data_IF_691598627676
#
_entry.id   IF_691598627676
#
_cell.length_a   1.000
_cell.length_b   1.000
_cell.length_c   1.000
_cell.angle_alpha   90.00
_cell.angle_beta   90.00
_cell.angle_gamma   90.00
#
_symmetry.space_group_name_H-M   'P 1'
#
loop_
_entity.id
_entity.type
_entity.pdbx_description
1 polymer ?
#
# COMPACT_ATOMS: atom_id res chain seq x y z
N UNK A 1 -0.17 -12.72 32.16
CA UNK A 1 1.37 -12.46 31.83
C UNK A 1 1.85 -13.86 30.81
N UNK A 2 1.24 -14.74 30.32
CA UNK A 2 1.85 -15.66 29.38
C UNK A 2 1.56 -14.90 28.20
N UNK A 3 0.39 -14.54 27.98
CA UNK A 3 -0.22 -14.16 26.48
C UNK A 3 0.51 -12.86 26.33
N UNK A 4 1.11 -11.59 26.90
CA UNK A 4 2.04 -10.65 26.48
C UNK A 4 3.00 -10.95 26.15
N UNK A 5 3.80 -11.73 26.79
CA UNK A 5 5.25 -12.82 26.65
C UNK A 5 5.01 -13.62 25.70
N UNK A 6 3.61 -14.50 24.74
CA UNK A 6 4.07 -14.54 23.62
C UNK A 6 3.37 -14.01 22.29
N UNK A 7 3.31 -12.68 23.07
CA UNK A 7 2.66 -11.26 21.88
C UNK A 7 4.16 -10.95 21.37
N UNK A 8 4.84 -10.72 22.52
CA UNK A 8 6.38 -9.73 22.51
C UNK A 8 7.04 -10.42 21.96
N UNK A 9 7.26 -12.20 21.79
CA UNK A 9 8.67 -13.03 21.33
C UNK A 9 7.86 -12.85 19.84
N UNK A 10 6.12 -13.08 19.72
CA UNK A 10 5.86 -13.16 18.26
C UNK A 10 6.19 -11.82 17.52
N UNK A 11 6.01 -10.33 17.59
CA UNK A 11 6.53 -9.60 17.27
C UNK A 11 7.96 -9.68 16.71
N UNK A 12 8.80 -10.06 18.03
CA UNK A 12 10.36 -10.06 17.67
C UNK A 12 10.81 -10.95 16.93
N UNK A 13 10.24 -12.24 16.54
CA UNK A 13 10.03 -13.25 15.49
C UNK A 13 9.94 -12.34 14.28
N UNK A 14 8.77 -11.78 14.11
CA UNK A 14 7.80 -11.17 12.72
C UNK A 14 9.22 -10.03 12.58
N UNK A 15 9.77 -9.46 13.48
CA UNK A 15 10.66 -8.33 13.26
C UNK A 15 12.36 -9.09 12.76
N UNK A 16 12.55 -10.01 13.42
CA UNK A 16 13.77 -10.90 13.04
C UNK A 16 13.48 -11.18 11.85
N UNK A 17 12.47 -11.85 11.12
CA UNK A 17 12.60 -12.48 9.80
C UNK A 17 11.68 -11.29 9.03
N UNK A 18 11.78 -9.93 8.94
CA UNK A 18 11.33 -9.63 8.32
C UNK A 18 12.03 -9.27 6.58
N UNK A 19 13.49 -9.57 6.52
CA UNK A 19 13.65 -9.89 5.06
C UNK A 19 13.06 -10.99 4.37
N UNK A 20 12.84 -11.93 5.02
CA UNK A 20 12.40 -13.15 4.38
C UNK A 20 10.91 -13.09 4.75
N UNK A 21 9.91 -12.21 5.17
CA UNK A 21 8.62 -12.39 4.65
C UNK A 21 7.94 -11.85 3.67
N UNK A 22 8.49 -10.84 2.61
CA UNK A 22 8.20 -10.20 1.57
C UNK A 22 7.72 -11.32 0.90
N UNK A 23 8.35 -12.54 0.11
CA UNK A 23 7.77 -14.17 -0.71
C UNK A 23 6.90 -14.53 -0.25
N UNK A 24 6.18 -14.72 1.62
CA UNK A 24 5.45 -15.07 2.28
C UNK A 24 4.18 -14.09 1.77
N UNK A 25 4.46 -12.51 2.17
CA UNK A 25 3.26 -11.74 2.00
C UNK A 25 2.38 -11.39 0.72
N UNK A 26 3.77 -11.36 -0.30
CA UNK A 26 3.17 -11.54 -1.48
C UNK A 26 2.47 -12.88 -2.14
N UNK A 27 3.31 -13.83 -1.45
CA UNK A 27 2.03 -15.42 -2.08
C UNK A 27 0.93 -15.66 -1.50
N UNK A 28 0.94 -14.65 0.17
CA UNK A 28 -0.68 -14.84 0.38
C UNK A 28 -1.60 -14.01 -0.23
N UNK A 29 -1.11 -12.89 -0.65
CA UNK A 29 -1.83 -11.64 -1.56
C UNK A 29 -2.19 -12.12 -2.86
N UNK A 30 -1.28 -12.90 -3.50
CA UNK A 30 -1.48 -13.66 -4.81
C UNK A 30 -2.97 -14.54 -4.52
N UNK A 31 -2.63 -15.55 -3.40
CA UNK A 31 -3.39 -16.40 -3.42
C UNK A 31 -4.75 -15.43 -3.21
N UNK A 32 -5.08 -15.01 -2.32
CA UNK A 32 -6.20 -13.71 -2.09
C UNK A 32 -6.57 -13.02 -3.70
N UNK A 33 -5.72 -13.11 -4.32
CA UNK A 33 -6.20 -12.34 -5.96
C UNK A 33 -6.70 -13.77 -7.18
N UNK A 34 -5.81 -14.74 -6.72
CA UNK A 34 -6.53 -15.71 -7.43
C UNK A 34 -7.31 -16.92 -6.92
N UNK A 35 -7.91 -16.59 -5.83
CA UNK A 35 -8.89 -17.50 -5.46
C UNK A 35 -9.80 -17.66 -5.93
N UNK A 36 -10.69 -16.50 -6.17
CA UNK A 36 -12.38 -16.70 -6.84
C UNK A 36 -12.15 -17.38 -8.70
N UNK A 37 -10.85 -17.33 -8.76
CA UNK A 37 -10.42 -18.00 -9.94
C UNK A 37 -10.55 -19.40 -10.05
N UNK A 38 -9.92 -19.87 -9.11
CA UNK A 38 -9.93 -21.03 -8.41
C UNK A 38 -11.29 -21.74 -8.21
N UNK A 39 -12.36 -20.89 -7.01
CA UNK A 39 -13.57 -21.45 -7.40
C UNK A 39 -13.98 -21.26 -8.61
N UNK A 40 -14.46 -20.92 -9.42
CA UNK A 40 -14.76 -20.71 -10.91
C UNK A 40 -14.43 -21.88 -11.74
N UNK A 41 -13.23 -22.30 -11.52
CA UNK A 41 -13.03 -23.80 -12.18
C UNK A 41 -13.60 -24.53 -11.12
N UNK A 42 -13.43 -24.78 -10.08
CA UNK A 42 -13.72 -25.70 -9.55
C UNK A 42 -15.83 -25.87 -9.96
N UNK A 43 -16.06 -24.86 -9.63
CA UNK A 43 -17.53 -24.69 -9.96
C UNK A 43 -17.64 -25.26 -11.41
N UNK A 44 -17.03 -25.68 -12.43
CA UNK A 44 -16.71 -26.58 -13.76
C UNK A 44 -16.53 -27.77 -13.75
N UNK A 45 -15.62 -27.96 -12.63
CA UNK A 45 -15.96 -29.91 -11.82
C UNK A 45 -14.65 -29.98 -12.00
N UNK A 46 -13.69 -29.27 -11.72
CA UNK A 46 -11.79 -29.22 -11.56
C UNK A 46 -11.91 -29.25 -10.05
N UNK A 47 -11.31 -30.82 -9.81
CA UNK A 47 -10.79 -30.72 -8.23
C UNK A 47 -10.27 -29.41 -8.07
N UNK A 48 -10.03 -28.70 -6.58
CA UNK A 48 -9.58 -27.61 -5.88
C UNK A 48 -7.89 -27.78 -5.82
N UNK A 49 -7.21 -28.80 -6.44
CA UNK A 49 -5.38 -28.78 -6.24
C UNK A 49 -5.65 -28.76 -8.05
N UNK A 50 -6.19 -29.58 -9.00
CA UNK A 50 -5.87 -29.20 -10.37
C UNK A 50 -6.83 -28.25 -10.72
N UNK A 51 -7.78 -27.15 -9.94
CA UNK A 51 -7.83 -26.02 -10.31
C UNK A 51 -6.55 -24.80 -9.51
N UNK A 52 -6.31 -24.86 -8.41
CA UNK A 52 -5.09 -24.24 -8.11
C UNK A 52 -3.74 -24.61 -8.81
N UNK A 53 -3.54 -24.97 -9.37
CA UNK A 53 -2.08 -25.87 -10.20
C UNK A 53 -2.57 -24.99 -11.53
N UNK A 54 -3.67 -24.95 -12.51
CA UNK A 54 -3.81 -24.40 -13.72
C UNK A 54 -3.92 -22.88 -13.38
N UNK A 55 -4.42 -22.65 -12.62
CA UNK A 55 -4.03 -21.02 -12.73
C UNK A 55 -3.03 -20.63 -12.05
N UNK A 56 -2.45 -20.72 -11.22
CA UNK A 56 -0.66 -21.02 -10.93
C UNK A 56 0.34 -20.71 -11.92
N UNK A 57 0.03 -21.81 -12.97
CA UNK A 57 0.81 -22.45 -13.87
C UNK A 57 0.62 -20.72 -15.06
N UNK A 58 -1.17 -20.53 -15.15
CA UNK A 58 -1.62 -19.21 -15.72
C UNK A 58 -0.77 -18.60 -15.87
N UNK A 59 -0.98 -18.12 -14.33
CA UNK A 59 -0.32 -16.93 -13.63
C UNK A 59 1.13 -16.43 -13.52
N UNK A 60 2.06 -18.03 -13.37
CA UNK A 60 3.41 -18.11 -13.38
C UNK A 60 3.77 -17.40 -15.27
N UNK A 61 3.44 -18.45 -16.63
CA UNK A 61 3.31 -18.07 -17.49
C UNK A 61 3.33 -16.42 -17.99
N UNK A 62 1.82 -15.70 -17.94
CA UNK A 62 1.52 -14.66 -18.02
C UNK A 62 2.67 -13.96 -17.28
N UNK A 63 3.44 -14.06 -16.05
CA UNK A 63 4.24 -13.43 -15.10
C UNK A 63 5.20 -13.46 -16.04
N UNK A 64 6.15 -14.45 -16.10
CA UNK A 64 6.94 -14.64 -17.18
C UNK A 64 7.39 -14.04 -18.90
N UNK A 65 5.97 -14.02 -19.20
CA UNK A 65 6.24 -13.20 -20.36
C UNK A 65 5.94 -11.44 -20.22
N UNK A 66 5.36 -11.44 -19.08
CA UNK A 66 5.50 -10.01 -18.26
C UNK A 66 6.53 -9.40 -18.41
N UNK A 67 7.49 -10.30 -17.92
CA UNK A 67 8.98 -10.08 -17.33
C UNK A 67 9.83 -9.88 -18.52
N UNK A 68 9.81 -10.90 -19.56
CA UNK A 68 10.10 -10.82 -20.36
C UNK A 68 10.62 -9.36 -21.60
N UNK A 69 9.26 -8.66 -21.65
CA UNK A 69 8.95 -7.88 -22.32
C UNK A 69 8.85 -6.81 -21.10
N UNK A 70 8.67 -6.48 -20.27
CA UNK A 70 8.61 -5.28 -19.28
C UNK A 70 10.81 -4.91 -19.01
N UNK A 71 11.13 -6.10 -18.59
CA UNK A 71 12.25 -6.25 -18.40
C UNK A 71 13.03 -5.09 -19.22
N UNK A 72 13.31 -6.19 -20.68
CA UNK A 72 14.23 -5.23 -21.69
C UNK A 72 13.96 -3.73 -21.57
N UNK A 73 12.33 -3.16 -21.73
CA UNK A 73 12.17 -2.17 -21.93
C UNK A 73 12.60 -1.00 -21.00
N UNK A 74 12.04 -1.25 -20.05
CA UNK A 74 12.99 -1.19 -18.57
C UNK A 74 14.43 -0.78 -18.75
N UNK A 75 15.04 -1.55 -19.14
CA UNK A 75 16.53 -1.52 -18.92
C UNK A 75 17.05 -0.61 -19.65
N UNK A 76 16.56 -1.02 -21.75
CA UNK A 76 16.98 0.10 -22.51
C UNK A 76 16.56 1.96 -21.81
N UNK A 77 15.37 2.14 -21.04
CA UNK A 77 15.15 3.38 -21.18
C UNK A 77 15.82 3.65 -19.97
N UNK A 78 16.31 2.80 -18.72
CA UNK A 78 16.99 2.93 -18.05
C UNK A 78 18.04 3.27 -18.40
N UNK A 79 19.11 2.59 -19.00
CA UNK A 79 20.36 2.63 -20.29
C UNK A 79 20.30 4.18 -20.62
N UNK A 80 19.82 4.27 -21.34
CA UNK A 80 18.84 5.74 -22.05
C UNK A 80 19.42 7.12 -21.36
N UNK A 81 18.27 6.68 -19.98
CA UNK A 81 18.17 7.68 -18.89
C UNK A 81 19.96 8.27 -18.33
N UNK A 82 20.60 7.18 -18.06
CA UNK A 82 21.98 7.48 -17.44
C UNK A 82 22.91 7.87 -18.45
N UNK A 83 22.79 7.54 -20.04
CA UNK A 83 23.12 8.02 -21.22
C UNK A 83 23.14 9.79 -21.07
N UNK A 84 21.79 10.23 -20.94
CA UNK A 84 21.50 11.49 -21.34
C UNK A 84 21.38 12.51 -20.40
N UNK A 85 21.79 11.84 -18.94
CA UNK A 85 21.87 12.34 -17.69
C UNK A 85 23.09 13.79 -17.46
N UNK A 86 24.21 13.51 -17.70
CA UNK A 86 25.22 14.47 -18.01
C UNK A 86 24.92 15.56 -18.89
N UNK A 87 24.41 15.10 -19.87
CA UNK A 87 23.54 16.33 -20.95
C UNK A 87 22.87 16.88 -20.81
N UNK A 88 21.88 16.30 -19.56
CA UNK A 88 20.72 16.61 -19.08
C UNK A 88 20.93 17.82 -17.81
N UNK A 89 21.86 17.59 -17.54
CA UNK A 89 22.24 18.32 -16.24
C UNK A 89 23.01 19.79 -16.59
N UNK A 90 24.15 19.26 -17.65
CA UNK A 90 24.78 20.68 -18.64
C UNK A 90 23.78 21.44 -19.31
N UNK A 91 22.88 20.69 -19.71
CA UNK A 91 21.54 22.43 -20.29
C UNK A 91 20.90 22.67 -19.09
N UNK A 92 20.61 22.05 -17.97
CA UNK A 92 19.53 22.61 -17.29
C UNK A 92 20.35 23.63 -16.43
N UNK A 93 22.15 23.56 -16.14
CA UNK A 93 23.20 24.48 -15.72
C UNK A 93 23.33 25.82 -16.56
N UNK A 94 22.93 25.85 -17.70
CA UNK A 94 23.32 26.81 -18.78
C UNK A 94 21.92 27.40 -19.13
N UNK A 95 20.75 26.91 -18.92
CA UNK A 95 19.53 27.53 -18.79
C UNK A 95 19.18 28.43 -17.61
N UNK A 96 19.43 27.84 -16.42
CA UNK A 96 19.66 28.51 -15.26
C UNK A 96 20.50 29.90 -15.40
N UNK A 97 21.81 29.50 -15.92
CA UNK A 97 22.60 30.43 -16.13
C UNK A 97 21.93 31.80 -16.92
N UNK A 98 21.59 31.58 -17.98
CA UNK A 98 21.10 32.66 -19.14
C UNK A 98 19.75 32.85 -18.81
N UNK A 99 18.77 32.69 -18.10
CA UNK A 99 17.18 32.40 -17.78
C UNK A 99 17.45 33.26 -16.54
N UNK A 100 17.90 32.53 -15.65
CA UNK A 100 17.70 32.99 -14.27
C UNK A 100 18.82 34.11 -13.76
N UNK A 101 20.29 33.93 -14.03
CA UNK A 101 21.58 34.65 -13.73
C UNK A 101 20.68 35.86 -14.14
N UNK A 102 20.66 36.63 -15.20
CA UNK A 102 20.34 37.91 -14.95
C UNK A 102 19.09 38.91 -14.15
N UNK A 103 18.37 38.03 -13.78
CA UNK A 103 17.24 38.86 -12.37
C UNK A 103 17.80 38.29 -11.61
N UNK A 104 18.94 37.05 -11.05
CA UNK A 104 19.77 37.57 -9.59
C UNK A 104 20.40 38.18 -9.42
N UNK A 105 21.15 38.75 -10.34
CA UNK A 105 22.41 39.81 -10.47
C UNK A 105 21.59 40.81 -10.43
N UNK A 106 20.33 41.58 -10.38
CA UNK A 106 19.77 42.91 -10.48
C UNK A 106 19.14 42.48 -9.15
N UNK A 107 19.25 41.73 -8.41
CA UNK A 107 18.21 41.55 -6.79
C UNK A 107 19.82 41.36 -6.13
N UNK A 108 20.98 41.83 -6.49
CA UNK A 108 21.76 41.25 -5.72
C UNK A 108 22.44 39.44 -5.53
N UNK A 109 21.99 38.75 -6.28
CA UNK A 109 21.71 37.13 -5.76
C UNK A 109 22.42 36.31 -6.24
N UNK A 110 24.00 36.71 -6.86
CA UNK A 110 24.94 36.13 -7.68
C UNK A 110 25.60 34.85 -6.76
N UNK A 111 25.25 34.73 -5.53
CA UNK A 111 25.56 33.37 -4.57
C UNK A 111 24.93 32.48 -4.69
N UNK A 112 23.46 32.75 -4.49
CA UNK A 112 22.16 31.90 -4.97
C UNK A 112 22.18 31.38 -5.87
N UNK A 113 22.72 31.81 -7.39
CA UNK A 113 22.82 31.70 -8.83
C UNK A 113 23.95 30.38 -8.44
N UNK A 114 24.80 30.61 -8.18
CA UNK A 114 25.92 29.16 -7.99
C UNK A 114 25.52 28.02 -6.39
N UNK A 115 24.87 28.56 -6.12
CA UNK A 115 24.31 27.82 -4.98
C UNK A 115 23.40 26.95 -5.34
N UNK A 116 22.87 27.04 -6.32
CA UNK A 116 21.48 26.53 -7.03
C UNK A 116 21.89 25.32 -8.05
N UNK A 117 23.04 26.25 -9.04
CA UNK A 117 24.20 25.38 -10.05
C UNK A 117 24.87 24.24 -9.36
N UNK A 118 25.43 24.81 -8.21
CA UNK A 118 26.03 23.41 -7.47
C UNK A 118 25.17 22.03 -7.02
N UNK A 119 23.88 22.78 -6.63
CA UNK A 119 22.70 22.18 -5.92
C UNK A 119 22.33 20.92 -6.43
N UNK A 120 21.82 21.37 -8.18
CA UNK A 120 21.74 20.94 -9.48
C UNK A 120 22.55 19.88 -9.96
N UNK A 121 23.92 20.02 -9.58
CA UNK A 121 24.60 19.60 -9.96
C UNK A 121 24.99 17.92 -9.34
N UNK A 122 25.21 18.46 -7.97
CA UNK A 122 24.71 17.14 -6.87
C UNK A 122 24.00 16.46 -6.94
N UNK A 123 22.62 17.23 -6.88
CA UNK A 123 21.72 16.15 -6.94
C UNK A 123 21.21 15.41 -8.12
N UNK A 124 21.99 15.70 -9.16
CA UNK A 124 21.74 14.90 -10.52
C UNK A 124 22.95 13.93 -10.39
N UNK A 125 24.08 14.54 -10.01
CA UNK A 125 25.31 13.76 -9.84
C UNK A 125 25.00 12.38 -8.52
N UNK A 126 24.23 12.51 -7.82
CA UNK A 126 23.81 11.68 -6.27
C UNK A 126 22.95 10.74 -6.93
N UNK A 127 21.55 11.83 -7.45
CA UNK A 127 20.18 10.94 -7.78
C UNK A 127 20.74 9.50 -9.35
N UNK A 128 21.53 10.29 -9.95
CA UNK A 128 22.50 9.32 -11.08
C UNK A 128 23.42 8.17 -10.61
N UNK A 129 24.17 8.15 -8.94
CA UNK A 129 24.76 7.41 -8.83
C UNK A 129 23.90 6.29 -7.59
N UNK A 130 23.02 6.83 -7.32
CA UNK A 130 21.76 6.07 -6.54
C UNK A 130 21.19 5.08 -7.34
N UNK A 131 21.23 5.71 -8.60
CA UNK A 131 20.33 5.08 -9.34
C UNK A 131 20.95 4.04 -10.35
N UNK A 132 22.55 4.17 -10.64
CA UNK A 132 23.59 3.39 -11.10
C UNK A 132 23.94 2.31 -10.12
N UNK A 133 23.93 2.42 -8.51
CA UNK A 133 24.18 1.46 -7.44
C UNK A 133 22.79 0.58 -6.87
N UNK A 134 21.01 1.43 -7.44
CA UNK A 134 20.21 0.36 -7.17
C UNK A 134 20.07 -0.76 -8.68
N UNK A 135 20.77 -0.38 -9.89
CA UNK A 135 20.32 -0.85 -10.95
C UNK A 135 21.67 -2.45 -10.87
N UNK A 136 22.76 -1.67 -10.44
CA UNK A 136 24.05 -2.60 -9.89
C UNK A 136 23.53 -3.60 -9.05
N UNK A 137 22.72 -3.21 -7.87
CA UNK A 137 22.73 -3.69 -6.69
C UNK A 137 21.26 -5.02 -7.43
N UNK A 138 20.54 -4.36 -8.20
CA UNK A 138 19.43 -5.18 -9.22
C UNK A 138 20.38 -6.28 -10.31
N UNK A 139 21.56 -6.45 -10.90
CA UNK A 139 21.91 -6.69 -11.83
C UNK A 139 23.06 -7.56 -11.11
N UNK A 140 24.00 -7.75 -10.04
CA UNK A 140 25.32 -7.46 -10.04
C UNK A 140 25.40 -8.54 -8.72
N UNK A 141 24.36 -8.72 -7.83
CA UNK A 141 24.74 -9.14 -6.50
C UNK A 141 23.82 -10.37 -6.71
N UNK A 142 25.13 -11.51 -6.23
CA UNK A 142 24.39 -13.03 -6.07
C UNK A 142 23.24 -12.94 -4.96
N UNK A 143 23.07 -11.56 -3.83
CA UNK A 143 21.82 -11.86 -3.23
C UNK A 143 20.47 -11.15 -3.57
N UNK A 144 20.60 -10.13 -4.85
CA UNK A 144 19.25 -9.87 -5.46
C UNK A 144 19.40 -10.98 -6.43
N UNK A 145 20.00 -11.90 -7.00
CA UNK A 145 19.70 -12.91 -7.77
C UNK A 145 18.75 -13.80 -6.78
N UNK A 146 19.36 -14.37 -5.65
CA UNK A 146 18.78 -15.01 -4.51
C UNK A 146 17.53 -14.47 -3.98
N UNK A 147 17.34 -13.23 -3.77
CA UNK A 147 15.79 -12.46 -3.21
C UNK A 147 14.90 -12.40 -4.37
N UNK A 148 15.47 -12.56 -5.42
CA UNK A 148 14.59 -12.13 -7.13
C UNK A 148 14.04 -13.79 -6.90
N UNK A 149 15.39 -14.53 -7.11
CA UNK A 149 14.76 -16.16 -7.49
C UNK A 149 13.80 -16.47 -5.97
N UNK A 150 13.87 -16.22 -4.65
CA UNK A 150 13.15 -16.29 -3.57
C UNK A 150 11.85 -16.03 -3.92
N UNK A 151 11.61 -14.84 -4.60
CA UNK A 151 10.23 -14.22 -4.62
C UNK A 151 9.64 -14.96 -5.76
N UNK A 152 10.28 -15.16 -6.93
CA UNK A 152 9.50 -15.73 -8.11
C UNK A 152 9.73 -16.98 -7.81
N UNK A 153 10.14 -18.40 -7.03
CA UNK A 153 9.56 -19.58 -6.66
C UNK A 153 8.62 -19.42 -4.95
N UNK A 154 9.22 -18.97 -4.37
CA UNK A 154 8.42 -18.83 -2.26
C UNK A 154 6.94 -18.43 -3.22
N UNK A 155 6.80 -17.46 -3.64
CA UNK A 155 5.51 -16.61 -3.72
C UNK A 155 4.83 -17.65 -4.36
N UNK A 156 5.14 -18.61 -5.71
CA UNK A 156 3.78 -18.72 -6.21
C UNK A 156 3.89 -20.17 -5.26
N UNK A 157 4.84 -20.91 -4.90
CA UNK A 157 4.78 -21.99 -3.69
C UNK A 157 4.10 -21.98 -2.60
N UNK A 158 3.66 -20.56 -1.80
CA UNK A 158 3.21 -19.66 -0.90
C UNK A 158 1.91 -20.10 -1.16
N UNK A 159 1.45 -19.28 -2.39
CA UNK A 159 0.38 -19.38 -2.91
C UNK A 159 -0.89 -20.45 -3.52
N UNK A 160 0.38 -21.17 -3.02
CA UNK A 160 -0.31 -22.45 -4.03
C UNK A 160 -0.73 -23.49 -2.69
N UNK A 161 0.61 -23.61 -1.49
CA UNK A 161 -0.42 -24.34 -0.64
C UNK A 161 -1.88 -23.92 0.17
N UNK A 162 -1.87 -22.23 0.52
CA UNK A 162 -2.53 -21.37 0.44
C UNK A 162 -3.83 -21.57 -0.02
N UNK A 163 -4.04 -21.57 -1.28
CA UNK A 163 -4.68 -22.41 -2.09
C UNK A 163 -5.51 -23.21 -1.42
N UNK A 164 -4.83 -24.20 -1.80
CA UNK A 164 -5.33 -25.88 -1.89
C UNK A 164 -5.66 -25.95 -0.17
N UNK A 165 -5.05 -25.74 0.60
CA UNK A 165 -5.17 -26.01 2.33
C UNK A 165 -5.96 -24.86 3.28
N UNK A 166 -6.26 -23.83 2.25
CA UNK A 166 -7.12 -22.52 3.09
C UNK A 166 -8.46 -23.41 3.81
N UNK A 167 -8.84 -23.65 3.08
CA UNK A 167 -10.33 -24.47 3.57
C UNK A 167 -9.83 -25.16 5.30
N UNK A 168 -9.38 -26.05 4.98
CA UNK A 168 -8.93 -27.01 6.01
C UNK A 168 -7.59 -26.39 7.10
N UNK A 169 -7.23 -25.07 6.47
CA UNK A 169 -6.44 -24.14 7.95
C UNK A 169 -7.52 -23.75 8.42
N UNK A 170 -8.15 -22.81 8.04
CA UNK A 170 -9.51 -22.41 8.27
C UNK A 170 -10.44 -23.66 9.33
N UNK A 171 -10.84 -24.45 9.13
CA UNK A 171 -11.47 -25.43 9.78
C UNK A 171 -11.12 -26.08 11.04
N UNK A 172 -9.62 -25.89 10.65
CA UNK A 172 -8.35 -26.15 11.92
C UNK A 172 -8.58 -25.77 12.99
N UNK A 173 -8.13 -23.86 12.79
CA UNK A 173 -8.76 -22.82 13.33
C UNK A 173 -9.41 -22.88 14.49
N UNK A 174 -10.72 -22.87 13.46
CA UNK A 174 -12.01 -23.03 14.12
C UNK A 174 -11.85 -24.28 15.49
N UNK A 175 -11.72 -24.98 15.17
CA UNK A 175 -11.89 -26.32 16.24
C UNK A 175 -11.22 -25.88 17.37
N UNK A 176 -10.14 -25.10 16.95
CA UNK A 176 -9.52 -24.70 18.65
C UNK A 176 -10.50 -23.92 19.34
N UNK A 177 -11.49 -22.69 19.03
CA UNK A 177 -12.08 -21.77 19.62
C UNK A 177 -13.29 -23.08 20.34
N UNK A 178 -13.40 -22.34 21.03
CA UNK A 178 -14.15 -23.07 22.45
C UNK A 178 -16.24 -22.73 21.55
N UNK A 179 -16.69 -23.29 21.81
CA UNK A 179 -17.89 -23.42 20.87
C UNK A 179 -18.94 -21.81 21.25
N UNK A 180 -18.95 -21.41 23.07
CA UNK A 180 -19.60 -20.62 23.55
C UNK A 180 -18.82 -19.58 22.61
N UNK A 181 -17.71 -19.23 22.18
CA UNK A 181 -17.41 -18.21 21.40
C UNK A 181 -17.02 -18.12 19.88
N UNK A 182 -17.28 -18.99 19.15
CA UNK A 182 -17.20 -19.51 17.97
C UNK A 182 -18.20 -18.42 16.71
N UNK A 183 -19.64 -18.30 17.14
CA UNK A 183 -20.10 -17.17 16.61
C UNK A 183 -19.47 -15.81 16.35
N UNK A 184 -18.72 -15.36 17.48
CA UNK A 184 -18.31 -14.57 17.95
C UNK A 184 -16.94 -14.24 16.39
N UNK A 185 -15.77 -15.40 17.09
CA UNK A 185 -14.56 -14.94 16.33
C UNK A 185 -14.70 -15.34 14.88
N UNK A 186 -15.80 -16.39 14.40
CA UNK A 186 -16.50 -16.16 13.20
C UNK A 186 -16.94 -15.76 12.16
N UNK A 187 -17.63 -14.33 13.09
CA UNK A 187 -18.13 -13.14 12.54
C UNK A 187 -16.75 -12.12 12.33
N UNK A 188 -15.68 -12.60 13.48
CA UNK A 188 -14.77 -11.28 13.24
C UNK A 188 -13.67 -11.46 12.48
N UNK A 189 -13.37 -12.85 11.90
CA UNK A 189 -12.47 -14.14 10.70
C UNK A 189 -13.80 -13.16 9.82
N UNK A 190 -14.99 -13.59 9.29
CA UNK A 190 -15.46 -13.06 8.05
C UNK A 190 -15.44 -11.59 8.00
N UNK A 191 -15.28 -10.60 9.08
CA UNK A 191 -15.11 -9.49 8.94
C UNK A 191 -13.89 -8.64 7.96
N UNK A 192 -12.68 -9.25 9.15
CA UNK A 192 -11.46 -8.96 8.52
C UNK A 192 -11.00 -9.81 7.14
N UNK A 193 -11.36 -10.80 6.88
CA UNK A 193 -11.11 -11.69 5.65
C UNK A 193 -11.87 -10.88 4.58
N UNK A 194 -12.91 -10.19 4.66
CA UNK A 194 -13.61 -9.17 3.74
C UNK A 194 -12.94 -8.30 3.36
N UNK A 195 -12.33 -7.73 4.58
CA UNK A 195 -11.63 -5.99 3.95
C UNK A 195 -9.87 -6.43 3.73
N UNK A 196 -9.53 -7.67 4.14
CA UNK A 196 -8.17 -7.59 3.55
C UNK A 196 -8.65 -8.18 2.11
N UNK A 197 -9.57 -9.05 1.70
CA UNK A 197 -9.83 -9.50 0.00
C UNK A 197 -10.11 -8.43 -0.91
N UNK A 198 -10.91 -7.27 0.01
CA UNK A 198 -11.80 -6.26 -0.86
C UNK A 198 -10.09 -5.18 -0.84
N UNK A 199 -9.76 -5.11 -0.17
CA UNK A 199 -8.05 -4.24 -0.40
C UNK A 199 -7.54 -4.89 -1.18
N UNK A 200 -7.20 -6.43 -1.37
CA UNK A 200 -5.76 -6.75 -2.11
C UNK A 200 -6.47 -7.02 -3.48
N UNK A 201 -7.37 -7.12 -3.64
CA UNK A 201 -8.59 -7.62 -4.89
C UNK A 201 -8.65 -5.72 -5.47
N UNK A 202 -9.35 -4.99 -4.81
CA UNK A 202 -9.43 -3.67 -5.17
C UNK A 202 -8.20 -3.15 -5.38
N UNK A 203 -7.09 -2.74 -4.89
CA UNK A 203 -6.18 -2.09 -4.85
C UNK A 203 -4.85 -2.73 -5.91
N UNK A 204 -4.98 -4.18 -6.14
CA UNK A 204 -4.10 -4.60 -7.62
C UNK A 204 -5.10 -4.34 -8.82
N UNK A 205 -6.38 -3.95 -8.97
CA UNK A 205 -6.79 -3.53 -9.64
C UNK A 205 -6.57 -2.19 -10.40
N UNK A 206 -6.59 -1.43 -8.94
CA UNK A 206 -5.98 0.09 -9.29
C UNK A 206 -4.82 -0.04 -9.62
N UNK A 207 -3.97 -0.28 -9.39
CA UNK A 207 -2.43 -0.05 -9.69
C UNK A 207 -2.38 -0.64 -11.24
N UNK A 208 -3.07 -1.58 -11.61
CA UNK A 208 -3.32 -1.82 -13.52
C UNK A 208 -4.05 -0.96 -14.13
N UNK A 209 -4.70 -0.42 -13.53
CA UNK A 209 -5.70 0.73 -14.40
C UNK A 209 -4.77 1.88 -14.55
N UNK A 210 -4.31 1.99 -13.49
CA UNK A 210 -3.64 3.72 -13.30
C UNK A 210 -2.22 3.49 -13.90
N UNK A 211 -1.58 2.62 -13.39
CA UNK A 211 -0.20 1.94 -14.22
C UNK A 211 -0.45 1.87 -15.61
N UNK A 212 -1.52 1.63 -16.40
CA UNK A 212 -1.97 1.32 -17.58
C UNK A 212 -2.10 3.03 -18.02
N UNK A 213 -3.04 3.55 -17.39
CA UNK A 213 -3.48 5.14 -17.66
C UNK A 213 -2.26 5.70 -17.47
N UNK A 214 -1.23 6.08 -16.89
CA UNK A 214 -0.05 6.52 -16.35
C UNK A 214 0.83 6.99 -17.92
N UNK A 215 1.37 5.25 -17.98
CA UNK A 215 2.11 4.43 -19.01
C UNK A 215 1.73 5.17 -20.52
N UNK A 216 0.34 4.90 -20.76
CA UNK A 216 -0.61 5.03 -21.86
C UNK A 216 -0.03 6.80 -22.19
N UNK A 217 -0.36 7.56 -20.88
CA UNK A 217 -0.69 8.92 -20.99
C UNK A 217 0.35 9.65 -21.12
N UNK A 218 1.56 9.50 -20.46
CA UNK A 218 2.46 9.86 -20.64
C UNK A 218 3.38 9.51 -22.02
N UNK A 219 3.21 8.49 -22.31
CA UNK A 219 3.78 7.83 -24.32
C UNK A 219 3.50 8.77 -25.32
N UNK A 220 1.80 8.60 -24.68
CA UNK A 220 0.93 9.75 -25.98
C UNK A 220 1.79 11.32 -25.76
N UNK A 221 1.92 11.69 -24.42
CA UNK A 221 2.32 13.10 -24.18
C UNK A 221 4.39 13.53 -25.17
N UNK A 222 4.67 11.94 -25.21
CA UNK A 222 6.03 12.08 -26.05
C UNK A 222 7.16 11.86 -24.63
N UNK A 223 6.77 11.91 -23.16
CA UNK A 223 7.72 11.97 -22.39
C UNK A 223 8.67 11.17 -22.71
N UNK A 224 9.83 11.12 -22.36
CA UNK A 224 11.27 10.03 -22.43
C UNK A 224 11.09 9.76 -21.08
N UNK A 225 10.79 7.87 -21.43
CA UNK A 225 10.77 7.48 -19.72
C UNK A 225 9.64 7.09 -19.60
N UNK A 226 8.37 7.84 -19.92
CA UNK A 226 7.36 7.73 -20.23
C UNK A 226 6.26 6.51 -19.17
N UNK A 227 6.48 5.46 -19.90
CA UNK A 227 6.43 4.04 -19.78
C UNK A 227 6.74 3.59 -18.59
N UNK A 228 8.16 3.71 -18.60
CA UNK A 228 8.58 3.16 -17.36
C UNK A 228 8.33 3.76 -16.17
N UNK A 229 8.30 4.84 -16.12
CA UNK A 229 7.49 5.97 -15.13
C UNK A 229 5.94 5.40 -14.58
N UNK A 230 5.43 5.02 -15.60
CA UNK A 230 3.84 5.11 -15.48
C UNK A 230 3.45 3.51 -14.78
N UNK A 231 4.64 2.85 -15.27
CA UNK A 231 4.41 1.10 -15.01
C UNK A 231 5.37 1.15 -12.91
N UNK A 232 6.11 2.10 -13.05
CA UNK A 232 6.73 2.35 -11.49
C UNK A 232 5.44 3.15 -10.40
N UNK A 233 4.76 4.13 -11.32
CA UNK A 233 3.95 5.03 -10.76
C UNK A 233 2.65 3.92 -10.04
N UNK A 234 2.09 2.97 -11.27
CA UNK A 234 1.37 1.85 -10.98
C UNK A 234 1.36 1.06 -9.90
N UNK A 235 2.69 0.49 -10.30
CA UNK A 235 2.99 -0.73 -9.08
C UNK A 235 3.18 0.52 -7.74
N UNK A 236 3.49 1.20 -7.63
CA UNK A 236 3.56 1.70 -6.10
C UNK A 236 2.65 2.32 -5.41
N UNK A 237 1.10 2.56 -6.63
CA UNK A 237 0.15 2.86 -6.31
C UNK A 237 -0.28 1.85 -5.08
N UNK A 238 0.02 0.45 -5.05
CA UNK A 238 -0.39 -0.26 -3.98
C UNK A 238 -0.37 0.65 -2.59
N UNK A 239 1.00 1.02 -2.55
CA UNK A 239 0.98 1.78 -1.30
C UNK A 239 0.46 3.37 -1.43
N UNK A 240 -1.25 3.94 -1.03
CA UNK A 240 -1.79 5.05 -0.90
C UNK A 240 -0.45 6.18 -1.12
N UNK A 241 -0.55 6.73 -1.79
CA UNK A 241 -0.32 8.10 -1.83
C UNK A 241 1.29 8.17 -2.42
N UNK A 242 2.33 6.77 -2.00
CA UNK A 242 3.30 6.83 -2.40
C UNK A 242 3.50 6.99 -4.09
N UNK A 243 2.62 5.93 -4.78
CA UNK A 243 2.65 5.94 -6.13
C UNK A 243 2.52 7.11 -7.07
N UNK A 244 1.37 7.73 -6.88
CA UNK A 244 1.55 8.81 -7.21
C UNK A 244 2.41 10.01 -7.17
N UNK A 245 2.45 10.25 -5.89
CA UNK A 245 3.58 11.60 -5.63
C UNK A 245 5.02 11.06 -6.25
N UNK A 246 4.97 9.57 -6.31
CA UNK A 246 6.38 9.28 -6.78
C UNK A 246 6.48 9.30 -8.26
N UNK A 247 5.79 8.93 -8.90
CA UNK A 247 5.22 9.35 -10.60
C UNK A 247 4.82 10.39 -10.61
N UNK A 248 4.22 11.20 -9.95
CA UNK A 248 4.34 12.82 -10.41
C UNK A 248 5.69 13.42 -10.51
N UNK A 249 6.39 13.35 -9.82
CA UNK A 249 7.32 13.74 -9.43
C UNK A 249 8.81 13.58 -9.90
N UNK A 250 8.93 12.31 -10.35
CA UNK A 250 9.86 11.54 -11.65
C UNK A 250 9.28 12.47 -13.21
N UNK A 251 8.24 12.38 -13.38
CA UNK A 251 7.50 12.55 -14.77
C UNK A 251 7.40 14.14 -14.82
N UNK A 252 6.88 14.95 -14.00
CA UNK A 252 7.74 16.29 -14.14
C UNK A 252 8.91 17.13 -14.13
N UNK A 253 9.69 16.08 -13.28
CA UNK A 253 11.16 16.10 -13.21
C UNK A 253 11.63 16.17 -14.80
N UNK A 254 11.32 14.49 -15.48
CA UNK A 254 11.87 14.58 -17.03
C UNK A 254 11.23 15.42 -17.87
N UNK A 255 9.98 16.06 -17.57
CA UNK A 255 9.31 16.65 -18.22
C UNK A 255 9.76 18.44 -18.58
N UNK A 256 10.33 18.89 -17.41
CA UNK A 256 10.96 20.14 -17.41
C UNK A 256 12.31 19.79 -18.04
N UNK A 257 13.37 18.97 -17.95
CA UNK A 257 14.79 18.73 -18.71
C UNK A 257 14.15 18.97 -20.08
N UNK A 258 13.37 18.30 -20.33
CA UNK A 258 13.13 17.47 -22.03
C UNK A 258 12.51 18.35 -22.50
N UNK A 259 11.57 19.23 -22.09
CA UNK A 259 10.67 20.05 -22.72
C UNK A 259 10.54 21.62 -22.53
N UNK A 260 11.60 21.93 -20.93
CA UNK A 260 11.89 23.39 -21.03
C UNK A 260 13.19 24.07 -22.01
N UNK A 261 13.77 23.08 -22.48
CA UNK A 261 14.95 24.07 -23.31
C UNK A 261 14.10 24.40 -24.94
N UNK A 262 13.25 24.20 -24.71
CA UNK A 262 12.30 24.29 -26.55
C UNK A 262 11.05 25.42 -25.79
N UNK A 263 11.09 25.80 -24.74
CA UNK A 263 9.76 26.09 -23.82
C UNK A 263 8.65 25.76 -24.16
N UNK A 264 8.59 24.50 -24.35
CA UNK A 264 7.44 23.63 -24.98
C UNK A 264 6.47 23.62 -23.38
N UNK A 265 5.97 24.71 -22.99
CA UNK A 265 5.15 25.22 -22.03
C UNK A 265 3.77 23.91 -22.32
N UNK A 266 3.46 23.43 -23.40
CA UNK A 266 2.32 22.66 -23.51
C UNK A 266 2.22 20.93 -22.90
N UNK A 267 3.41 20.31 -23.66
CA UNK A 267 4.26 19.20 -22.96
C UNK A 267 4.39 19.11 -21.89
N UNK A 268 4.64 20.32 -21.08
CA UNK A 268 4.80 19.86 -19.57
C UNK A 268 3.42 20.36 -18.85
N UNK A 269 2.57 20.86 -19.30
CA UNK A 269 1.08 21.00 -19.05
C UNK A 269 0.50 19.64 -18.94
N UNK A 270 1.03 19.03 -20.30
CA UNK A 270 0.22 18.27 -20.19
C UNK A 270 0.68 17.17 -19.29
N UNK A 271 1.53 16.69 -19.23
CA UNK A 271 2.09 15.91 -18.36
C UNK A 271 1.54 16.14 -16.79
N UNK A 272 1.61 17.41 -16.54
CA UNK A 272 0.77 17.55 -15.30
C UNK A 272 -0.57 17.44 -15.16
N UNK A 273 -1.30 17.08 -16.41
CA UNK A 273 -2.37 16.80 -16.75
C UNK A 273 -2.91 15.77 -16.41
N UNK A 274 -2.12 14.72 -16.91
CA UNK A 274 -1.96 12.99 -16.86
C UNK A 274 -2.27 12.49 -15.74
N UNK A 275 -1.64 13.34 -14.48
CA UNK A 275 -1.48 12.94 -13.24
C UNK A 275 -3.04 13.54 -12.29
N UNK A 276 -2.65 14.46 -12.91
CA UNK A 276 -3.93 15.67 -12.44
C UNK A 276 -5.65 14.49 -12.73
N UNK A 277 -5.63 13.99 -13.61
CA UNK A 277 -6.50 13.20 -14.33
C UNK A 277 -6.60 11.79 -13.52
N UNK A 278 -5.04 11.37 -13.94
CA UNK A 278 -5.52 10.14 -12.78
C UNK A 278 -5.73 10.29 -11.68
N UNK A 279 -5.41 11.14 -10.46
CA UNK A 279 -5.44 11.31 -9.02
C UNK A 279 -7.01 11.65 -9.29
N UNK A 280 -7.51 12.70 -10.39
CA UNK A 280 -8.96 12.80 -9.89
C UNK A 280 -9.75 11.24 -9.97
N UNK A 281 -9.85 10.85 -11.23
CA UNK A 281 -10.19 9.16 -11.38
C UNK A 281 -10.03 8.17 -10.49
N UNK A 282 -8.61 8.13 -9.85
CA UNK A 282 -8.15 7.21 -8.77
C UNK A 282 -9.04 7.78 -7.21
N UNK A 283 -9.28 9.11 -6.83
CA UNK A 283 -9.87 9.71 -6.08
C UNK A 283 -11.92 9.55 -5.70
N UNK A 284 -11.98 10.00 -7.12
CA UNK A 284 -13.86 10.17 -7.78
C UNK A 284 -14.15 8.36 -7.76
N UNK A 285 -13.32 8.18 -8.65
CA UNK A 285 -14.26 7.01 -9.52
C UNK A 285 -13.45 5.60 -9.43
N UNK A 286 -12.22 5.19 -9.10
CA UNK A 286 -11.92 4.26 -9.33
C UNK A 286 -11.51 3.40 -8.01
N UNK A 287 -11.18 3.99 -7.02
CA UNK A 287 -11.08 3.69 -5.25
C UNK A 287 -11.90 3.65 -4.93
N UNK A 288 -13.38 4.84 -5.04
CA UNK A 288 -14.52 4.29 -4.46
C UNK A 288 -15.27 3.01 -4.88
N UNK A 289 -15.02 3.17 -6.16
CA UNK A 289 -15.79 1.69 -6.57
C UNK A 289 -14.83 -0.12 -6.89
N UNK A 290 -13.83 0.08 -6.68
CA UNK A 290 -13.00 -1.19 -6.46
C UNK A 290 -12.39 -1.52 -5.11
N UNK A 291 -12.05 -0.19 -4.48
CA UNK A 291 -11.60 -0.60 -2.70
C UNK A 291 -13.39 -0.33 -1.89
N UNK A 292 -13.72 0.75 -1.68
CA UNK A 292 -14.69 0.58 -1.44
C UNK A 292 -14.50 0.90 -0.03
N UNK A 293 -15.26 0.93 0.90
CA UNK A 293 -15.54 1.07 2.25
C UNK A 293 -14.83 -0.44 2.86
N UNK A 294 -14.30 -1.14 2.24
CA UNK A 294 -13.83 -2.38 2.88
C UNK A 294 -12.38 -2.05 3.66
N UNK A 295 -12.41 -1.18 3.56
CA UNK A 295 -10.84 -0.78 4.71
C UNK A 295 -11.38 0.28 6.36
N UNK A 296 -12.69 0.79 5.86
CA UNK A 296 -13.06 1.57 6.99
C UNK A 296 -12.20 2.20 7.61
N UNK A 297 -11.01 3.05 7.34
CA UNK A 297 -10.73 3.65 8.13
C UNK A 297 -10.63 5.24 7.83
N UNK A 298 -10.36 6.09 8.80
CA UNK A 298 -10.44 7.56 8.89
C UNK A 298 -8.56 7.55 8.27
N UNK A 299 -8.58 9.13 7.58
CA UNK A 299 -7.00 9.03 6.46
C UNK A 299 -6.16 9.39 7.25
N UNK A 300 -6.24 9.98 8.26
CA UNK A 300 -4.92 10.08 9.87
C UNK A 300 -4.95 8.48 10.10
N UNK A 301 -5.78 7.14 10.66
CA UNK A 301 -5.11 6.33 10.99
C UNK A 301 -4.39 5.73 9.71
N UNK A 302 -4.06 5.99 8.62
CA UNK A 302 -4.12 4.76 7.49
C UNK A 302 -3.06 5.82 7.38
N UNK A 303 -2.50 7.08 7.32
CA UNK A 303 -0.89 7.79 7.53
C UNK A 303 -0.48 7.25 8.44
N UNK A 304 -1.08 7.05 9.91
CA UNK A 304 -0.64 6.39 11.35
C UNK A 304 0.33 5.30 10.78
N UNK A 305 -0.67 4.09 9.97
CA UNK A 305 -0.29 2.92 9.87
C UNK A 305 0.58 2.76 9.09
N UNK A 306 0.88 3.25 7.76
CA UNK A 306 1.86 3.48 6.34
C UNK A 306 3.42 3.85 7.54
N UNK A 307 2.99 5.04 8.24
CA UNK A 307 4.69 5.43 8.90
C UNK A 307 4.78 4.79 10.16
N UNK A 308 4.02 4.36 10.66
CA UNK A 308 4.56 2.91 11.96
C UNK A 308 5.12 1.31 11.16
N UNK A 309 4.31 1.28 10.37
CA UNK A 309 4.47 -0.09 9.92
C UNK A 309 5.94 -0.11 8.76
N UNK A 310 6.00 1.02 8.00
CA UNK A 310 6.83 1.26 7.21
C UNK A 310 8.23 1.04 8.07
N UNK A 311 8.50 2.40 9.21
CA UNK A 311 9.48 2.22 10.24
C UNK A 311 9.61 1.16 11.02
N UNK A 312 8.83 0.16 10.76
CA UNK A 312 9.09 -0.95 11.85
C UNK A 312 9.49 -2.14 10.76
N UNK A 313 8.92 -2.46 9.79
CA UNK A 313 9.31 -3.38 8.43
C UNK A 313 9.78 -2.87 7.52
N UNK A 314 10.20 -1.72 7.19
CA UNK A 314 10.29 -0.92 5.64
C UNK A 314 9.52 -1.68 4.97
N UNK A 315 9.68 -1.84 4.07
CA UNK A 315 8.87 -2.05 2.37
C UNK A 315 7.57 -3.34 2.82
N UNK A 316 8.03 -4.41 3.56
CA UNK A 316 6.98 -5.10 3.60
C UNK A 316 6.05 -4.71 4.55
N UNK A 317 6.50 -3.96 5.74
CA UNK A 317 5.47 -3.27 6.59
C UNK A 317 4.45 -1.95 5.85
N UNK A 318 5.28 -1.58 4.83
CA UNK A 318 4.17 -0.38 4.18
C UNK A 318 3.33 -1.20 3.05
N UNK A 319 2.95 -2.60 2.65
CA UNK A 319 2.26 -3.57 1.75
C UNK A 319 1.32 -3.91 2.68
N UNK A 320 1.95 -4.16 4.01
CA UNK A 320 0.62 -4.57 5.13
C UNK A 320 0.29 -3.75 5.84
N UNK A 321 0.54 -2.46 5.81
CA UNK A 321 0.05 -1.53 6.78
C UNK A 321 -1.73 -0.79 6.93
N UNK A 322 -2.32 -1.46 5.25
CA UNK A 322 -3.62 -1.32 5.19
C UNK A 322 -3.98 -2.30 5.61
N UNK A 323 -3.96 -3.85 5.19
CA UNK A 323 -4.94 -4.86 5.57
C UNK A 323 -4.45 -4.88 7.10
N UNK A 324 -3.76 -5.09 7.65
CA UNK A 324 -3.55 -4.85 8.98
C UNK A 324 -3.86 -4.09 10.03
N UNK A 325 -3.88 -2.49 9.30
CA UNK A 325 -4.77 -1.63 9.93
C UNK A 325 -6.40 -1.76 9.99
N UNK A 326 -6.74 -2.24 8.92
CA UNK A 326 -8.10 -2.87 8.55
C UNK A 326 -8.52 -3.52 9.33
N UNK A 327 -7.86 -4.68 10.04
CA UNK A 327 -8.27 -5.94 10.48
C UNK A 327 -7.89 -5.68 12.37
N UNK A 328 -6.90 -4.82 12.28
CA UNK A 328 -7.35 -3.63 13.91
C UNK A 328 -8.49 -3.16 13.83
N UNK A 329 -8.67 -2.40 13.19
CA UNK A 329 -10.05 -1.45 12.98
C UNK A 329 -11.42 -2.59 12.90
N UNK A 330 -11.29 -3.12 12.76
CA UNK A 330 -12.54 -4.23 12.98
C UNK A 330 -12.54 -5.08 14.19
N UNK A 331 -11.25 -5.31 15.07
CA UNK A 331 -10.93 -5.41 16.20
C UNK A 331 -11.40 -4.68 17.22
N UNK A 332 -11.17 -3.38 16.99
CA UNK A 332 -11.39 -2.11 17.89
C UNK A 332 -12.71 -1.63 17.76
N UNK A 333 -13.63 -1.92 16.59
CA UNK A 333 -14.88 -1.95 16.97
C UNK A 333 -15.90 -2.24 17.76
N UNK A 334 -15.19 -3.57 17.30
CA UNK A 334 -15.99 -4.98 18.29
C UNK A 334 -15.79 -4.62 19.69
N UNK A 335 -14.38 -4.27 20.27
CA UNK A 335 -14.17 -4.05 21.19
C UNK A 335 -15.18 -3.18 22.20
N UNK A 336 -15.11 -1.70 21.29
CA UNK A 336 -15.83 -0.65 21.28
C UNK A 336 -17.24 -1.15 21.50
N UNK A 337 -18.10 -1.70 20.87
CA UNK A 337 -19.09 -2.09 20.89
C UNK A 337 -19.75 -3.03 21.89
N UNK A 338 -18.91 -3.83 22.72
CA UNK A 338 -18.87 -4.47 23.76
C UNK A 338 -18.73 -3.92 25.28
N UNK A 339 -17.46 -2.92 24.85
CA UNK A 339 -17.33 -1.85 25.82
C UNK A 339 -18.66 -0.96 26.07
N UNK A 340 -19.14 -0.36 25.07
CA UNK A 340 -20.50 0.41 25.29
C UNK A 340 -21.56 -0.65 25.89
N UNK A 341 -22.25 -1.68 25.45
CA UNK A 341 -22.88 -2.66 25.84
C UNK A 341 -22.41 -3.11 27.44
N UNK A 342 -21.33 -2.86 28.10
CA UNK A 342 -21.22 -3.53 29.50
C UNK A 342 -21.66 -2.60 30.57
N UNK A 343 -21.81 -3.59 31.43
CA UNK A 343 -22.41 -2.45 32.66
C UNK A 343 -20.99 -1.77 33.05
N UNK A 344 -19.98 -2.20 32.79
CA UNK A 344 -18.80 -0.51 33.06
C UNK A 344 -18.90 0.67 32.35
N UNK A 345 -19.83 0.67 31.65
CA UNK A 345 -20.16 2.37 30.87
C UNK A 345 -22.23 2.89 31.21
N UNK A 346 -22.55 1.36 31.15
CA UNK A 346 -23.85 1.79 31.81
C UNK A 346 -23.66 1.70 33.61
N UNK A 347 -23.16 2.89 33.92
CA UNK A 347 -23.32 2.34 35.60
C UNK A 347 -24.64 2.67 36.05
N UNK A 348 -24.91 1.29 36.50
CA UNK A 348 -26.28 1.08 37.03
C UNK A 348 -26.49 2.26 38.01
N UNK A 349 -27.37 2.94 38.07
CA UNK A 349 -28.19 3.94 39.21
C UNK A 349 -28.16 3.15 40.33
N UNK A 350 -27.89 3.47 41.44
CA UNK A 350 -28.47 2.31 42.60
C UNK A 350 -29.93 2.39 42.37
N UNK A 351 -30.31 1.03 42.48
CA UNK A 351 -31.76 0.95 42.69
C UNK A 351 -32.14 1.99 43.56
N UNK A 352 -33.28 2.63 43.07
CA UNK A 352 -33.83 4.05 44.39
C UNK A 352 -34.60 2.45 45.53
N UNK A 353 -33.70 3.05 46.43
CA UNK A 353 -34.14 2.37 47.63
C UNK A 353 -36.08 2.61 47.40
N UNK A 354 -36.95 1.63 47.65
CA UNK A 354 -38.17 1.97 47.71
C UNK A 354 -38.71 2.43 48.56
N UNK A 355 -39.17 4.00 48.71
CA UNK A 355 -39.29 5.09 49.21
C UNK A 355 -40.21 4.35 50.76
N UNK A 356 -39.38 4.17 52.08
CA UNK A 356 -40.02 3.61 53.31
C UNK A 356 -41.29 4.97 53.39
N UNK A 357 -42.31 4.43 52.92
CA UNK A 357 -43.89 5.23 53.76
C UNK A 357 -43.71 5.46 55.12
N UNK A 358 -43.26 6.45 55.26
CA UNK A 358 -43.33 6.86 57.01
C UNK A 358 -44.82 6.80 57.51
N UNK A 359 -44.80 6.09 58.29
CA UNK A 359 -46.38 5.58 58.98
C UNK A 359 -46.99 6.78 59.49
N UNK A 360 -48.12 7.05 59.51
CA UNK A 360 -48.75 8.33 59.42
C UNK A 360 -48.68 8.45 61.06
N UNK A 361 -47.90 9.55 61.23
CA UNK A 361 -48.15 10.03 62.88
C UNK A 361 -49.49 9.90 63.40
N UNK A 362 -49.75 9.29 64.26
CA UNK A 362 -50.75 9.31 64.76
C UNK A 362 -50.94 10.15 65.84
N UNK A 363 -51.77 11.02 65.71
CA UNK A 363 -51.81 12.28 66.82
C UNK A 363 -52.64 11.68 68.15
N UNK A 364 -51.58 11.79 68.87
CA UNK A 364 -51.65 11.51 70.40
C UNK A 364 -53.10 13.23 70.84
N UNK A 365 -54.35 12.78 70.95
CA UNK A 365 -54.86 13.40 71.50
C UNK A 365 -55.28 13.41 72.56
N UNK A 366 -54.83 14.55 73.30
CA UNK A 366 -54.82 14.88 74.80
C UNK A 366 -56.04 15.10 74.96
N UNK A 367 -56.34 13.97 76.42
CA UNK A 367 -57.50 13.80 77.06
C UNK A 367 -57.12 15.12 78.10
N UNK A 368 -57.82 16.22 78.05
CA UNK A 368 -58.10 16.68 79.52
C UNK A 368 -59.35 16.25 79.85
N UNK A 369 -59.19 15.55 81.26
CA UNK A 369 -60.09 16.22 82.43
C UNK A 369 -59.17 15.85 83.76
#
# INVERSE_FOLDING_TARGET
MIGLGAALTLLLLVYLLRDVLLPFVAGIALAYLLDPLADRLERLGLGRLAASLLILALFVVALVITLLIVVPLAANQVAALIATLPGTVSRLQAILAERVGPLLQRIGGTDVLSELQSSVGTLATQGGAWLLAFLKSLWSGSQALISIASLLVVTPVVAFYILVDWDRMIAKLDSWVPPRHRPVVRRLGREIDGAITGFVRGQTLVCLILGTFYSVGLWLVGLNFGVLIGLIAGFLTFIPYVGTLTGFLLSVGVALVQFWPSSDWLHIGLTVGVFLVGQFLEGNIISPKLVGDSVGLHPVWLMFALLAFGSLFGFVGLLLAVPVAASIGVIVRFALERYLQSRLYHAEEPPLLPRQEMPPLTGHAARRD
#
